data_IF_462288140895
#
_entry.id   IF_462288140895
#
_cell.length_a   1.000
_cell.length_b   1.000
_cell.length_c   1.000
_cell.angle_alpha   90.00
_cell.angle_beta   90.00
_cell.angle_gamma   90.00
#
_symmetry.space_group_name_H-M   'P 1'
#
loop_
_entity.id
_entity.type
_entity.pdbx_description
1 polymer ?
#
# COMPACT_ATOMS: atom_id res chain seq x y z
N UNK A 1 -10.53 -13.13 3.09
CA UNK A 1 -11.70 -12.15 2.52
C UNK A 1 -11.57 -11.00 3.49
N UNK A 2 -10.90 -11.28 4.88
CA UNK A 2 -10.72 -10.31 5.70
C UNK A 2 -9.59 -9.12 5.61
N UNK A 3 -8.77 -9.69 4.87
CA UNK A 3 -7.34 -8.44 4.30
C UNK A 3 -7.67 -7.67 3.28
N UNK A 4 -8.79 -8.44 2.25
CA UNK A 4 -8.78 -7.41 1.18
C UNK A 4 -10.22 -6.13 1.82
N UNK A 5 -10.82 -6.88 2.60
CA UNK A 5 -11.77 -5.42 3.32
C UNK A 5 -10.74 -4.96 4.16
N UNK A 6 -9.95 -5.27 4.91
CA UNK A 6 -9.19 -4.23 6.14
C UNK A 6 -8.59 -3.48 5.22
N UNK A 7 -8.14 -4.01 4.10
CA UNK A 7 -7.17 -2.90 2.93
C UNK A 7 -8.20 -1.73 2.45
N UNK A 8 -9.67 -2.19 2.47
CA UNK A 8 -10.21 -1.15 1.32
C UNK A 8 -10.35 -0.27 2.68
N UNK A 9 -11.31 -0.68 3.90
CA UNK A 9 -11.03 -0.13 4.59
C UNK A 9 -10.26 1.19 5.22
N UNK A 10 -9.10 0.44 5.81
CA UNK A 10 -8.01 1.76 5.51
C UNK A 10 -7.32 2.52 4.48
N UNK A 11 -7.42 2.11 3.52
CA UNK A 11 -7.41 2.97 2.15
C UNK A 11 -8.47 4.15 1.68
N UNK A 12 -9.94 3.91 1.69
CA UNK A 12 -10.83 4.47 2.01
C UNK A 12 -10.74 6.05 2.64
N UNK A 13 -10.34 5.79 4.35
CA UNK A 13 -9.66 6.81 5.23
C UNK A 13 -9.17 8.09 4.16
N UNK A 14 -7.79 7.46 3.86
CA UNK A 14 -6.82 8.44 3.27
C UNK A 14 -6.97 9.06 1.90
N UNK A 15 -8.06 8.04 1.11
CA UNK A 15 -8.99 8.54 0.09
C UNK A 15 -9.74 9.12 0.71
N UNK A 16 -10.80 9.31 1.09
CA UNK A 16 -11.69 10.67 1.64
C UNK A 16 -10.66 11.50 2.13
N UNK A 17 -9.95 11.50 3.18
CA UNK A 17 -8.98 12.70 3.57
C UNK A 17 -8.28 13.80 2.84
N UNK A 18 -7.65 13.00 1.50
CA UNK A 18 -6.93 13.31 0.39
C UNK A 18 -7.71 14.01 -0.21
N UNK A 19 -8.87 13.89 -0.39
CA UNK A 19 -10.21 14.42 -1.36
C UNK A 19 -10.76 15.35 -0.67
N UNK A 20 -11.05 15.23 0.45
CA UNK A 20 -11.53 16.79 1.97
C UNK A 20 -10.23 17.77 1.14
N UNK A 21 -8.89 17.64 1.53
CA UNK A 21 -7.66 18.63 1.22
C UNK A 21 -7.68 18.88 -0.01
N UNK A 22 -7.74 18.39 -0.80
CA UNK A 22 -8.10 18.41 -2.37
C UNK A 22 -8.82 19.69 -2.69
N UNK A 23 -10.16 19.18 -2.18
CA UNK A 23 -11.43 20.32 -2.70
C UNK A 23 -11.37 21.37 -1.45
N UNK A 24 -10.64 21.44 -0.39
CA UNK A 24 -11.06 22.24 0.56
C UNK A 24 -9.57 23.00 1.02
N UNK A 25 -8.75 23.20 -0.23
CA UNK A 25 -7.53 23.61 -0.26
C UNK A 25 -6.91 24.60 0.71
N UNK A 26 -7.37 25.91 0.30
CA UNK A 26 -7.17 27.12 1.17
C UNK A 26 -7.98 27.04 2.40
N UNK A 27 -8.36 26.28 2.75
CA UNK A 27 -8.93 26.10 4.12
C UNK A 27 -7.38 25.12 4.81
N UNK A 28 -7.22 24.20 4.17
CA UNK A 28 -6.42 23.12 4.36
C UNK A 28 -4.52 24.17 4.58
N UNK A 29 -4.20 24.72 3.87
CA UNK A 29 -3.16 25.80 3.25
C UNK A 29 -3.09 26.83 4.43
N UNK A 30 -4.08 27.57 4.72
CA UNK A 30 -4.50 28.59 5.81
C UNK A 30 -3.87 27.95 7.16
N UNK A 31 -4.61 26.46 7.23
CA UNK A 31 -4.42 25.21 8.88
C UNK A 31 -2.76 24.99 9.04
N UNK A 32 -1.99 24.73 7.23
CA UNK A 32 -0.83 24.38 7.64
C UNK A 32 0.03 25.40 7.80
N UNK A 33 -0.08 26.65 7.58
CA UNK A 33 0.89 27.57 7.40
C UNK A 33 0.46 28.33 9.08
N UNK A 34 -0.38 28.34 9.73
CA UNK A 34 0.14 28.66 10.96
C UNK A 34 0.55 27.69 11.53
N UNK A 35 1.30 26.25 11.27
CA UNK A 35 1.73 25.44 11.85
C UNK A 35 3.38 25.70 11.47
N UNK A 36 3.51 26.19 10.11
CA UNK A 36 4.90 26.82 9.50
C UNK A 36 5.07 25.75 8.55
N UNK A 37 4.09 24.87 8.05
CA UNK A 37 3.88 23.89 6.80
C UNK A 37 3.41 24.73 5.76
N UNK A 38 4.79 24.52 4.96
CA UNK A 38 4.27 25.53 3.09
C UNK A 38 3.77 24.22 2.33
N UNK A 39 2.76 25.45 1.08
CA UNK A 39 2.11 24.74 -0.08
C UNK A 39 2.58 23.62 -1.02
N UNK A 40 3.88 23.19 -0.48
CA UNK A 40 4.78 21.81 -1.32
C UNK A 40 4.30 20.87 -0.62
N UNK A 41 4.18 20.96 0.80
CA UNK A 41 3.92 19.85 1.53
C UNK A 41 2.65 19.25 1.87
N UNK A 42 2.27 20.53 1.21
CA UNK A 42 0.03 20.05 1.23
C UNK A 42 -0.01 19.23 0.16
N UNK A 43 0.66 20.09 -1.09
CA UNK A 43 0.65 19.48 -2.42
C UNK A 43 0.87 17.90 -1.82
N UNK A 44 2.70 17.32 -1.56
CA UNK A 44 2.69 16.67 -1.39
C UNK A 44 2.04 15.55 -0.37
N UNK A 45 1.36 16.09 0.78
CA UNK A 45 0.73 15.49 1.62
C UNK A 45 -0.98 14.81 0.68
N UNK A 46 -1.06 15.51 -0.13
CA UNK A 46 -2.45 15.20 -1.20
C UNK A 46 -2.08 13.95 -2.34
N UNK A 47 -0.82 14.31 -2.71
CA UNK A 47 -0.75 13.38 -3.55
C UNK A 47 -0.12 11.88 -2.68
N UNK A 48 0.36 12.33 -1.55
CA UNK A 48 0.84 11.00 -1.01
C UNK A 48 -0.29 10.25 0.15
N UNK A 49 -1.25 10.53 0.18
CA UNK A 49 -2.66 10.43 0.88
C UNK A 49 -3.58 9.70 -0.47
N UNK A 50 -3.89 10.30 -1.19
CA UNK A 50 -4.59 9.34 -2.78
C UNK A 50 -3.79 8.80 -3.64
N UNK A 51 -2.57 9.16 -3.87
CA UNK A 51 -1.43 7.78 -4.47
C UNK A 51 -1.25 7.02 -3.31
N UNK A 52 -0.90 6.73 -2.31
CA UNK A 52 -1.01 5.82 -1.95
C UNK A 52 -1.96 4.84 -1.15
N UNK A 53 -3.11 5.90 -0.88
CA UNK A 53 -4.30 5.58 -0.50
C UNK A 53 -4.93 3.77 -1.51
N UNK A 54 -4.78 4.77 -2.70
CA UNK A 54 -5.36 3.72 -3.97
C UNK A 54 -4.32 2.41 -4.10
N UNK A 55 -3.04 2.74 -4.07
CA UNK A 55 -2.00 1.68 -4.29
C UNK A 55 -2.28 0.68 -3.23
N UNK A 56 -2.47 1.33 -1.54
CA UNK A 56 -2.86 0.03 -1.01
C UNK A 56 -4.06 -0.64 -1.36
N UNK A 57 -5.19 0.26 -1.76
CA UNK A 57 -6.74 -0.44 -2.03
C UNK A 57 -6.40 -1.47 -3.57
N UNK A 58 -5.92 -1.06 -4.42
CA UNK A 58 -5.82 -2.03 -5.55
C UNK A 58 -4.66 -3.11 -5.17
N UNK A 59 -3.83 -2.89 -4.52
CA UNK A 59 -2.75 -3.97 -4.00
C UNK A 59 -1.54 -3.97 -4.25
N UNK A 60 -1.37 -2.47 -5.38
CA UNK A 60 0.03 -1.78 -6.46
C UNK A 60 1.03 -1.27 -5.45
N UNK A 61 2.28 -2.15 -5.03
CA UNK A 61 2.99 -1.51 -4.08
C UNK A 61 2.36 -1.14 -2.65
N UNK A 62 1.52 -2.28 -2.36
CA UNK A 62 0.96 -1.84 -1.63
C UNK A 62 1.43 -1.80 -0.17
N UNK A 63 2.86 -2.64 -0.10
CA UNK A 63 3.61 -2.46 1.37
C UNK A 63 4.42 -1.25 1.56
N UNK A 64 4.98 -0.62 0.40
CA UNK A 64 5.46 0.74 0.30
C UNK A 64 4.42 2.07 0.88
N UNK A 65 3.44 1.67 -0.05
CA UNK A 65 2.16 3.21 0.14
C UNK A 65 1.62 2.90 1.51
N UNK A 66 1.47 1.39 2.44
CA UNK A 66 1.12 1.52 3.84
C UNK A 66 2.22 1.90 4.53
N UNK A 67 3.53 1.85 4.46
CA UNK A 67 4.50 2.27 5.10
C UNK A 67 4.36 3.97 4.94
N UNK A 68 4.55 4.43 3.62
CA UNK A 68 4.23 5.80 3.67
C UNK A 68 3.16 6.34 4.54
N UNK A 69 1.95 5.77 4.25
CA UNK A 69 0.65 6.13 5.19
C UNK A 69 0.99 6.07 6.36
N UNK A 70 1.53 4.63 6.88
CA UNK A 70 1.63 4.85 8.73
C UNK A 70 2.49 5.74 9.18
N UNK A 71 3.36 5.90 8.60
CA UNK A 71 4.15 6.92 8.83
C UNK A 71 3.93 8.26 8.72
N UNK A 72 3.40 8.62 7.79
CA UNK A 72 2.61 10.17 7.72
C UNK A 72 1.58 10.34 9.04
N UNK A 73 0.57 9.37 9.21
CA UNK A 73 -0.30 9.41 10.56
C UNK A 73 0.50 9.88 11.64
N UNK A 74 1.39 8.89 11.86
CA UNK A 74 2.42 9.33 13.10
C UNK A 74 2.87 10.84 13.27
N UNK A 75 3.61 11.23 12.19
CA UNK A 75 3.87 12.84 11.63
C UNK A 75 2.57 13.68 11.89
N UNK A 76 1.48 13.37 11.22
CA UNK A 76 0.14 13.84 11.47
C UNK A 76 -0.16 14.26 12.68
N UNK A 77 -0.30 12.93 13.50
CA UNK A 77 -0.79 13.30 14.85
C UNK A 77 0.35 14.12 15.96
N UNK A 78 1.84 14.25 15.71
CA UNK A 78 3.20 14.66 16.65
C UNK A 78 2.58 16.18 16.02
N UNK A 79 2.10 16.82 14.56
CA UNK A 79 2.40 17.84 14.68
C UNK A 79 1.09 18.60 14.84
N UNK A 80 -0.19 17.96 14.50
CA UNK A 80 -1.47 18.77 14.54
C UNK A 80 -2.30 18.33 15.76
N UNK A 81 -1.93 17.52 16.85
CA UNK A 81 -2.76 16.85 17.79
C UNK A 81 -1.89 16.60 18.75
N UNK A 82 -1.45 18.00 19.25
CA UNK A 82 0.07 17.77 20.68
C UNK A 82 -0.72 18.36 21.75
N UNK A 83 -2.12 19.25 21.85
CA UNK A 83 -2.39 19.66 22.83
C UNK A 83 -3.28 18.64 23.37
N UNK A 84 -3.18 17.66 24.32
CA UNK A 84 -3.45 16.64 25.22
C UNK A 84 -4.56 17.16 25.91
N UNK A 85 -4.61 18.08 26.28
CA UNK A 85 -5.33 18.93 27.49
C UNK A 85 -6.76 18.71 26.65
N UNK A 86 -6.81 19.37 25.57
CA UNK A 86 -7.87 18.94 24.80
C UNK A 86 -8.48 17.59 24.18
N UNK A 87 -9.75 17.38 24.58
CA UNK A 87 -10.19 15.80 24.35
C UNK A 87 -10.65 15.91 22.60
N UNK A 88 -10.65 16.91 21.89
CA UNK A 88 -11.02 16.47 20.67
C UNK A 88 -9.45 16.17 20.25
N UNK A 89 -8.42 17.02 20.34
CA UNK A 89 -6.92 16.28 19.89
C UNK A 89 -6.28 15.29 20.66
N UNK A 90 -6.98 14.80 21.78
CA UNK A 90 -6.49 13.51 22.60
C UNK A 90 -7.05 12.97 21.12
N UNK A 91 -8.37 13.05 21.06
CA UNK A 91 -9.12 11.83 20.04
C UNK A 91 -8.52 11.32 19.08
N UNK A 92 -8.58 12.79 18.16
CA UNK A 92 -7.73 12.66 17.13
C UNK A 92 -5.89 11.91 16.72
N UNK A 93 -5.41 12.15 17.89
CA UNK A 93 -3.92 11.61 18.02
C UNK A 93 -3.75 9.99 18.00
N UNK A 94 -5.29 9.66 19.09
CA UNK A 94 -5.14 8.17 19.24
C UNK A 94 -5.60 7.37 18.11
N UNK A 95 -6.62 8.36 17.46
CA UNK A 95 -7.13 7.54 16.04
C UNK A 95 -5.91 7.17 14.86
N UNK A 96 -4.88 8.65 15.16
CA UNK A 96 -4.03 8.32 13.51
C UNK A 96 -3.18 7.08 13.99
N UNK A 97 -2.96 6.95 15.56
CA UNK A 97 -1.99 6.07 16.17
C UNK A 97 -2.21 4.52 15.67
N UNK A 98 -3.67 4.07 16.14
CA UNK A 98 -4.36 3.41 15.78
C UNK A 98 -4.45 3.23 14.27
N UNK A 99 -4.82 4.32 13.55
CA UNK A 99 -4.63 4.04 11.69
C UNK A 99 -3.37 3.90 11.94
N UNK A 100 -2.28 4.10 11.87
CA UNK A 100 -0.92 3.99 11.58
C UNK A 100 -0.01 2.08 11.72
N UNK A 101 -1.31 2.01 13.00
CA UNK A 101 -0.50 0.79 13.39
C UNK A 101 -1.36 -0.31 12.61
N UNK A 102 -2.63 -0.11 12.11
CA UNK A 102 -3.20 -1.07 11.12
C UNK A 102 -3.09 -1.14 10.17
N UNK A 103 -2.43 -0.14 9.78
CA UNK A 103 -1.61 -0.07 8.21
C UNK A 103 -0.50 -0.65 8.43
N UNK A 104 0.92 -0.53 9.45
CA UNK A 104 1.80 -1.38 9.27
C UNK A 104 1.50 -2.85 9.78
N UNK A 105 0.76 -2.86 10.43
CA UNK A 105 0.09 -4.94 10.12
C UNK A 105 0.00 -4.90 8.53
N UNK A 106 -0.51 -4.00 8.29
CA UNK A 106 -0.94 -4.57 6.54
C UNK A 106 0.38 -4.28 5.72
N UNK A 107 1.36 -3.49 5.98
CA UNK A 107 2.33 -3.94 5.22
C UNK A 107 3.35 -5.04 5.82
N UNK A 108 2.93 -5.54 6.92
CA UNK A 108 3.98 -6.86 7.17
C UNK A 108 2.75 -7.57 6.11
N UNK A 109 1.66 -7.59 6.26
CA UNK A 109 0.76 -8.91 5.66
C UNK A 109 0.90 -9.26 4.19
N UNK A 110 1.21 -7.58 3.31
CA UNK A 110 1.35 -7.57 2.02
C UNK A 110 -0.05 -7.31 1.29
N UNK A 111 0.16 -7.34 -0.29
CA UNK A 111 -1.35 -7.26 -0.65
C UNK A 111 -1.69 -8.90 -0.88
N UNK A 112 -1.90 -9.91 -0.45
CA UNK A 112 -2.92 -11.22 0.04
C UNK A 112 -2.84 -11.68 -1.43
N UNK A 113 -3.86 -12.69 -1.52
CA UNK A 113 -4.08 -13.25 -2.71
C UNK A 113 -5.07 -12.67 -3.69
N UNK A 114 -5.53 -12.04 -3.61
CA UNK A 114 -6.52 -10.76 -4.15
C UNK A 114 -5.81 -9.16 -3.93
N UNK A 115 -4.70 -9.60 -5.06
CA UNK A 115 -4.10 -8.07 -5.20
C UNK A 115 -3.55 -8.33 -7.09
N UNK A 116 -4.10 -6.92 -7.68
CA UNK A 116 -3.39 -6.90 -9.34
C UNK A 116 -2.31 -6.85 -9.42
N UNK A 117 -0.86 -6.94 -8.27
CA UNK A 117 0.42 -7.31 -8.22
C UNK A 117 0.21 -8.79 -8.81
N UNK A 118 0.07 -9.73 -7.72
CA UNK A 118 -0.27 -11.33 -8.71
C UNK A 118 -0.84 -11.43 -9.53
N UNK A 119 -2.43 -11.05 -10.09
CA UNK A 119 -2.73 -11.48 -11.40
C UNK A 119 -2.06 -11.04 -12.17
N UNK A 120 -1.30 -9.92 -12.22
CA UNK A 120 -0.22 -9.15 -13.15
C UNK A 120 0.91 -10.36 -13.28
N UNK A 121 1.32 -10.90 -12.36
CA UNK A 121 2.59 -11.76 -12.44
C UNK A 121 1.80 -13.03 -12.65
N UNK A 122 0.92 -13.90 -12.49
CA UNK A 122 -0.09 -15.05 -13.36
C UNK A 122 -0.13 -15.02 -14.51
N UNK A 123 -0.45 -13.78 -15.11
CA UNK A 123 -0.07 -13.43 -17.09
C UNK A 123 1.04 -13.76 -17.32
N UNK A 124 1.79 -12.83 -16.68
CA UNK A 124 3.63 -13.21 -16.81
C UNK A 124 4.17 -14.86 -17.19
N UNK A 125 3.89 -15.76 -15.57
CA UNK A 125 4.09 -17.09 -16.00
C UNK A 125 3.44 -17.96 -17.07
N UNK A 126 3.71 -17.91 -18.39
CA UNK A 126 3.41 -18.50 -19.27
C UNK A 126 4.16 -20.02 -18.79
N UNK A 127 3.87 -21.32 -19.11
CA UNK A 127 4.82 -22.69 -18.80
C UNK A 127 5.41 -22.50 -19.51
N UNK A 128 7.14 -23.43 -18.97
CA UNK A 128 8.02 -23.46 -19.95
C UNK A 128 7.63 -25.05 -20.79
N UNK A 129 7.57 -24.84 -22.15
CA UNK A 129 7.15 -26.13 -22.63
C UNK A 129 8.57 -26.62 -22.62
N UNK A 130 8.93 -27.76 -22.29
CA UNK A 130 9.90 -28.61 -22.23
C UNK A 130 10.10 -29.33 -23.39
N UNK A 131 11.05 -28.68 -24.16
CA UNK A 131 11.30 -29.42 -25.47
C UNK A 131 10.95 -30.74 -25.08
N UNK A 132 10.61 -31.20 -26.57
CA UNK A 132 9.90 -32.76 -26.53
C UNK A 132 11.54 -33.96 -26.37
N UNK A 133 11.46 -34.31 -25.38
CA UNK A 133 12.44 -35.16 -25.02
C UNK A 133 12.70 -36.59 -26.32
N UNK A 134 13.65 -36.28 -27.23
CA UNK A 134 14.28 -37.06 -28.41
C UNK A 134 14.81 -38.22 -27.15
N UNK A 135 13.59 -39.50 -27.22
CA UNK A 135 14.32 -40.56 -27.03
C UNK A 135 15.24 -41.05 -28.02
N UNK A 136 16.50 -40.70 -28.14
CA UNK A 136 17.46 -41.55 -28.54
C UNK A 136 17.52 -42.54 -28.63
N UNK A 137 16.88 -43.49 -29.77
CA UNK A 137 17.09 -45.04 -30.07
C UNK A 137 18.95 -45.46 -29.46
N UNK A 138 18.09 -46.18 -28.19
CA UNK A 138 19.32 -47.01 -27.98
C UNK A 138 18.84 -48.06 -28.48
N UNK A 139 19.15 -48.30 -30.07
CA UNK A 139 19.07 -49.48 -30.85
C UNK A 139 20.47 -50.41 -30.15
N UNK A 140 19.60 -51.39 -29.72
CA UNK A 140 21.04 -52.57 -28.87
C UNK A 140 21.99 -52.93 -30.04
N UNK A 141 23.06 -52.35 -29.51
CA UNK A 141 23.99 -53.30 -29.64
C UNK A 141 23.76 -55.09 -29.17
N UNK A 142 23.35 -55.70 -30.49
CA UNK A 142 23.84 -57.22 -30.24
C UNK A 142 24.73 -58.11 -31.33
N UNK A 143 25.75 -57.85 -30.30
CA UNK A 143 26.57 -58.99 -30.33
C UNK A 143 26.88 -60.10 -31.14
N UNK A 144 27.45 -60.11 -32.07
CA UNK A 144 27.94 -61.42 -33.03
C UNK A 144 28.69 -62.33 -32.03
N UNK A 145 28.34 -63.38 -31.72
CA UNK A 145 29.84 -64.48 -32.16
C UNK A 145 29.29 -65.92 -32.54
N UNK A 146 30.71 -65.82 -33.03
CA UNK A 146 30.85 -67.92 -33.80
C UNK A 146 30.31 -68.24 -34.88
#
# INVERSE_FOLDING_TARGET
>A
MVLLAGRLLLSLIFVHEGLQLATHFEGAEKAMAALGVGTPLLLATIALQLGAGLSVALGILARLGAIGLGLFCLMTAGLFHTNFASQNELLHFEKDLAIAGGIFILALAGSGRLSVDRVLAGFAKRPKIDPPVEQHLSAGERSLPV
#
